data_IF_319998671575
#
_entry.id   IF_319998671575
#
_cell.length_a   1.000
_cell.length_b   1.000
_cell.length_c   1.000
_cell.angle_alpha   90.00
_cell.angle_beta   90.00
_cell.angle_gamma   90.00
#
_symmetry.space_group_name_H-M   'P 1'
#
loop_
_entity.id
_entity.type
_entity.pdbx_description
1 polymer ?
#
# COMPACT_ATOMS: atom_id res chain seq x y z
N UNK A 1 1.55 12.70 -16.43
CA UNK A 1 0.35 11.98 -15.63
C UNK A 1 1.17 12.12 -14.30
N UNK A 2 0.34 13.17 -13.15
CA UNK A 2 1.31 13.44 -12.04
C UNK A 2 1.50 12.40 -11.11
N UNK A 3 0.55 10.92 -10.96
CA UNK A 3 0.34 9.89 -9.97
C UNK A 3 1.74 9.04 -10.46
N UNK A 4 2.48 8.97 -11.64
CA UNK A 4 3.56 8.60 -11.77
C UNK A 4 4.77 9.27 -11.48
N UNK A 5 4.86 10.67 -10.81
CA UNK A 5 6.09 11.05 -10.26
C UNK A 5 6.05 10.41 -8.91
N UNK A 6 8.05 10.19 -8.74
CA UNK A 6 8.32 9.48 -7.37
C UNK A 6 7.68 7.49 -7.72
N UNK A 7 7.42 7.36 -9.03
CA UNK A 7 8.02 6.00 -9.02
C UNK A 7 9.11 5.90 -10.00
N UNK A 8 9.79 3.67 -9.69
CA UNK A 8 10.90 3.66 -9.80
C UNK A 8 10.81 2.47 -10.48
N UNK A 9 11.23 2.60 -11.50
CA UNK A 9 11.54 0.91 -12.92
C UNK A 9 12.59 0.63 -12.61
N UNK A 10 12.46 -0.85 -11.90
CA UNK A 10 13.92 -1.15 -12.14
C UNK A 10 14.12 -2.22 -13.44
N UNK A 11 15.50 -2.45 -14.23
CA UNK A 11 14.97 -3.04 -15.73
C UNK A 11 16.67 -4.21 -15.53
N UNK A 12 16.06 -5.07 -15.71
CA UNK A 12 17.25 -6.12 -15.94
C UNK A 12 18.23 -5.42 -16.97
N UNK A 13 19.53 -5.99 -17.09
CA UNK A 13 20.68 -5.07 -17.65
C UNK A 13 20.46 -5.33 -18.84
N UNK A 14 20.57 -6.54 -19.25
CA UNK A 14 20.46 -7.87 -20.44
C UNK A 14 19.25 -6.82 -21.48
N UNK A 15 18.34 -6.70 -21.03
CA UNK A 15 16.91 -5.61 -21.58
C UNK A 15 17.39 -4.56 -21.90
N UNK A 16 18.73 -3.80 -21.45
CA UNK A 16 18.88 -2.22 -22.00
C UNK A 16 18.48 -1.40 -23.18
N UNK A 17 19.05 -2.95 -24.11
CA UNK A 17 19.13 -2.40 -25.69
C UNK A 17 18.41 -3.06 -26.46
N UNK A 18 17.21 -4.10 -26.35
CA UNK A 18 16.25 -4.56 -27.35
C UNK A 18 15.87 -3.31 -27.93
N UNK A 19 16.08 -2.81 -29.42
CA UNK A 19 14.66 -1.95 -29.67
C UNK A 19 13.42 -2.00 -29.62
N UNK A 20 12.59 -3.20 -29.27
CA UNK A 20 11.63 -3.20 -29.37
C UNK A 20 11.21 -2.76 -27.92
N UNK A 21 11.99 -2.91 -26.92
CA UNK A 21 11.45 -2.21 -25.18
C UNK A 21 12.06 -0.98 -25.08
N UNK A 22 11.98 -0.24 -26.17
CA UNK A 22 12.31 1.24 -25.93
C UNK A 22 11.11 1.42 -25.05
N UNK A 23 11.47 2.24 -23.71
CA UNK A 23 10.58 2.80 -23.19
C UNK A 23 10.33 4.58 -23.66
N UNK A 24 8.93 4.39 -23.54
CA UNK A 24 8.29 5.76 -24.49
C UNK A 24 9.05 7.20 -23.52
N UNK A 25 9.35 8.00 -24.16
CA UNK A 25 9.56 9.26 -23.67
C UNK A 25 9.48 10.01 -22.96
N UNK A 26 7.96 9.69 -22.88
CA UNK A 26 7.10 10.80 -21.71
C UNK A 26 7.37 9.47 -20.48
N UNK A 27 7.10 8.38 -20.63
CA UNK A 27 7.58 7.70 -19.34
C UNK A 27 9.12 7.41 -19.03
N UNK A 28 10.20 7.89 -19.50
CA UNK A 28 11.19 8.06 -18.78
C UNK A 28 11.46 9.30 -18.06
N UNK A 29 10.54 10.18 -18.69
CA UNK A 29 10.82 11.40 -18.41
C UNK A 29 10.42 11.42 -16.81
N UNK A 30 9.39 10.89 -16.34
CA UNK A 30 8.49 10.79 -15.57
C UNK A 30 8.94 9.95 -14.21
N UNK A 31 9.56 8.12 -14.96
CA UNK A 31 10.02 7.41 -13.74
C UNK A 31 11.25 7.44 -13.50
N UNK A 32 11.68 7.11 -12.55
CA UNK A 32 13.27 7.24 -12.06
C UNK A 32 13.58 5.18 -12.44
N UNK A 33 14.82 5.36 -13.49
CA UNK A 33 14.77 4.46 -14.19
C UNK A 33 16.47 3.80 -13.65
N UNK A 34 16.14 2.69 -13.14
CA UNK A 34 17.79 2.19 -12.64
C UNK A 34 17.97 0.98 -13.47
N UNK A 35 18.90 0.46 -13.37
CA UNK A 35 19.54 -0.82 -14.28
C UNK A 35 20.34 -1.96 -13.42
N UNK A 36 19.80 -3.39 -13.35
CA UNK A 36 20.59 -3.81 -12.44
C UNK A 36 21.32 -5.27 -13.16
N UNK A 37 22.12 -5.99 -12.63
CA UNK A 37 22.76 -6.90 -13.34
C UNK A 37 22.25 -8.22 -12.62
N UNK A 38 22.07 -8.58 -11.18
CA UNK A 38 21.79 -9.59 -10.93
C UNK A 38 20.52 -9.54 -9.65
N UNK A 39 19.44 -9.72 -9.94
CA UNK A 39 18.08 -10.19 -8.95
C UNK A 39 18.72 -9.91 -7.56
N UNK A 40 19.45 -10.46 -7.05
CA UNK A 40 20.01 -10.33 -5.94
C UNK A 40 20.83 -9.40 -5.14
N UNK A 41 20.74 -8.52 -5.95
CA UNK A 41 21.61 -7.46 -5.91
C UNK A 41 20.59 -6.10 -6.11
N UNK A 42 19.16 -6.17 -6.14
CA UNK A 42 18.11 -5.22 -6.15
C UNK A 42 17.73 -4.50 -4.97
N UNK A 43 18.54 -3.16 -4.76
CA UNK A 43 17.99 -2.62 -3.58
C UNK A 43 16.41 -2.01 -3.69
N UNK A 44 15.53 -2.69 -2.65
CA UNK A 44 14.33 -1.43 -2.96
C UNK A 44 14.30 -0.25 -2.30
N UNK A 45 14.24 0.80 -2.70
CA UNK A 45 14.45 2.46 -2.37
C UNK A 45 12.91 2.65 -1.81
N UNK A 46 12.59 2.92 -0.16
CA UNK A 46 11.95 3.25 0.30
C UNK A 46 11.07 4.84 0.07
N UNK A 47 12.20 5.83 -0.79
CA UNK A 47 12.04 7.15 -1.62
C UNK A 47 10.94 7.15 -2.45
N UNK A 48 10.59 5.91 -3.25
CA UNK A 48 9.80 5.23 -4.32
C UNK A 48 8.52 4.44 -3.74
N UNK A 49 7.31 4.95 -3.38
CA UNK A 49 6.57 3.99 -2.87
C UNK A 49 6.00 3.22 -3.92
N UNK A 50 6.02 2.78 -5.05
CA UNK A 50 5.47 2.48 -6.21
C UNK A 50 7.23 1.85 -7.07
N UNK A 51 7.44 0.54 -7.21
CA UNK A 51 8.44 0.21 -7.92
C UNK A 51 7.93 -1.18 -8.57
N UNK A 52 8.52 -0.67 -9.99
CA UNK A 52 8.02 -2.13 -10.96
C UNK A 52 9.18 -2.36 -11.71
N UNK A 53 9.59 -3.61 -11.34
CA UNK A 53 10.98 -4.74 -11.75
C UNK A 53 10.47 -5.29 -12.92
N UNK A 54 11.52 -5.49 -13.85
CA UNK A 54 11.23 -6.24 -15.01
C UNK A 54 12.41 -7.60 -15.08
N UNK A 55 12.12 -8.19 -14.54
CA UNK A 55 12.99 -9.49 -14.35
C UNK A 55 12.84 -10.93 -15.34
N UNK A 56 13.69 -11.59 -15.44
CA UNK A 56 13.73 -12.72 -16.27
C UNK A 56 12.83 -13.93 -15.70
N UNK A 57 12.46 -14.57 -16.40
CA UNK A 57 11.83 -15.54 -15.33
C UNK A 57 12.40 -16.84 -14.68
N UNK A 58 13.54 -16.64 -15.35
CA UNK A 58 14.36 -18.06 -14.23
C UNK A 58 14.71 -17.19 -12.70
N UNK A 59 14.64 -15.76 -12.46
CA UNK A 59 15.03 -15.19 -11.37
C UNK A 59 14.22 -15.21 -10.47
N UNK A 60 12.77 -15.41 -10.98
CA UNK A 60 11.65 -15.26 -9.85
C UNK A 60 11.56 -16.17 -8.73
N UNK A 61 11.87 -17.44 -8.50
CA UNK A 61 12.36 -17.63 -7.41
C UNK A 61 13.12 -17.01 -6.43
N UNK A 62 14.07 -16.87 -6.84
CA UNK A 62 14.96 -15.96 -6.10
C UNK A 62 14.41 -14.37 -5.29
N UNK A 63 13.62 -13.69 -6.30
CA UNK A 63 13.14 -13.03 -5.78
C UNK A 63 11.76 -13.21 -4.75
N UNK A 64 11.13 -14.38 -5.29
CA UNK A 64 10.01 -14.94 -4.47
C UNK A 64 9.94 -14.84 -2.98
N UNK A 65 11.06 -15.42 -2.43
CA UNK A 65 11.69 -15.17 -1.00
C UNK A 65 12.07 -14.17 -0.68
N UNK A 66 12.04 -12.80 -1.34
CA UNK A 66 12.43 -11.94 -0.56
C UNK A 66 11.46 -11.00 0.21
N UNK A 67 11.70 -10.70 1.54
CA UNK A 67 10.70 -9.48 2.36
C UNK A 67 10.41 -8.34 1.28
N UNK A 68 9.28 -7.78 1.53
CA UNK A 68 9.13 -6.20 0.91
C UNK A 68 9.08 -5.04 1.86
N UNK A 69 9.22 -4.27 1.77
CA UNK A 69 9.17 -2.79 3.10
C UNK A 69 7.91 -2.82 3.19
N UNK A 70 7.37 -2.76 4.29
CA UNK A 70 5.62 -2.57 4.10
C UNK A 70 5.31 -1.11 3.39
N UNK A 71 5.70 -0.38 3.35
CA UNK A 71 5.76 0.93 2.91
C UNK A 71 5.77 1.16 1.06
N UNK A 72 6.32 0.06 0.49
CA UNK A 72 6.32 -0.04 -0.73
C UNK A 72 5.23 -1.15 -1.50
N UNK A 73 5.06 -0.33 -2.75
CA UNK A 73 4.19 -1.19 -3.41
C UNK A 73 5.20 -1.68 -4.63
N UNK A 74 5.16 -3.01 -4.12
CA UNK A 74 6.59 -3.71 -5.37
C UNK A 74 5.68 -4.45 -6.53
N UNK A 75 5.63 -4.77 -7.73
CA UNK A 75 5.10 -5.34 -8.26
C UNK A 75 6.31 -6.06 -9.78
N UNK A 76 6.33 -7.23 -10.31
CA UNK A 76 7.36 -7.77 -11.18
C UNK A 76 6.23 -7.77 -12.51
N UNK A 77 6.98 -7.55 -13.28
CA UNK A 77 7.04 -7.73 -14.81
C UNK A 77 8.19 -8.77 -15.24
N UNK A 78 7.47 -10.03 -15.71
CA UNK A 78 8.13 -11.24 -15.89
C UNK A 78 8.32 -10.87 -17.43
N UNK A 79 9.48 -11.37 -18.12
CA UNK A 79 10.03 -11.71 -19.23
C UNK A 79 10.39 -13.12 -19.51
N UNK A 80 9.83 -13.97 -20.44
CA UNK A 80 9.55 -14.67 -20.94
C UNK A 80 10.71 -15.22 -21.45
N UNK A 81 11.33 -15.90 -20.95
CA UNK A 81 12.46 -16.64 -21.65
C UNK A 81 11.70 -17.97 -22.81
N UNK A 82 11.93 -18.47 -24.12
CA UNK A 82 11.23 -19.06 -25.35
C UNK A 82 10.86 -20.42 -24.98
N UNK A 83 11.44 -21.28 -23.22
CA UNK A 83 10.96 -22.19 -23.42
C UNK A 83 10.54 -22.82 -22.12
N UNK A 84 9.93 -21.68 -21.19
CA UNK A 84 9.19 -21.51 -20.08
C UNK A 84 7.53 -22.16 -20.47
N UNK A 85 6.78 -23.33 -20.16
CA UNK A 85 5.82 -23.72 -19.33
C UNK A 85 5.66 -23.31 -18.20
N UNK A 86 5.71 -21.90 -17.61
CA UNK A 86 5.26 -21.34 -16.39
C UNK A 86 3.91 -21.06 -16.07
N UNK A 87 2.89 -22.03 -15.90
CA UNK A 87 1.93 -21.29 -15.36
C UNK A 87 1.98 -20.20 -14.28
N UNK A 88 1.57 -19.23 -14.17
CA UNK A 88 1.79 -18.42 -13.01
C UNK A 88 0.62 -18.88 -11.89
N UNK A 89 1.60 -18.78 -10.97
CA UNK A 89 0.65 -18.77 -9.47
C UNK A 89 -0.11 -17.55 -9.27
N UNK A 90 -1.62 -17.63 -9.73
CA UNK A 90 -2.57 -16.80 -9.31
C UNK A 90 -2.24 -16.29 -7.82
N UNK A 91 -2.17 -16.80 -6.98
CA UNK A 91 -1.44 -16.65 -5.56
C UNK A 91 -0.52 -15.31 -5.51
N UNK A 92 0.71 -15.18 -6.26
CA UNK A 92 1.65 -14.35 -6.55
C UNK A 92 1.19 -13.12 -6.64
N UNK A 93 0.70 -12.11 -6.07
CA UNK A 93 0.33 -11.01 -5.72
C UNK A 93 1.04 -9.69 -6.50
N UNK A 94 2.43 -10.27 -6.80
CA UNK A 94 3.68 -9.37 -6.87
C UNK A 94 3.40 -9.78 -8.60
N UNK A 95 2.79 -10.73 -9.10
CA UNK A 95 3.27 -10.48 -10.40
C UNK A 95 2.49 -9.69 -11.41
N UNK A 96 2.70 -9.11 -11.87
CA UNK A 96 1.86 -8.20 -12.54
C UNK A 96 1.89 -8.53 -14.24
N UNK A 97 2.72 -8.84 -14.85
CA UNK A 97 2.76 -9.74 -16.38
C UNK A 97 3.81 -10.27 -17.11
N UNK A 98 3.41 -11.09 -17.40
CA UNK A 98 4.16 -11.56 -18.46
C UNK A 98 4.43 -11.02 -19.80
N UNK A 99 5.50 -10.92 -20.29
CA UNK A 99 5.94 -10.17 -21.47
C UNK A 99 6.86 -11.34 -22.30
N UNK A 100 6.79 -11.75 -23.51
CA UNK A 100 8.09 -11.63 -24.60
C UNK A 100 8.38 -10.87 -24.84
N UNK A 101 9.29 -10.81 -24.79
CA UNK A 101 10.40 -9.14 -25.84
C UNK A 101 10.50 -9.89 -26.67
N UNK A 102 11.22 -10.98 -27.64
CA UNK A 102 10.91 -10.91 -28.81
C UNK A 102 9.39 -10.77 -29.95
N UNK A 103 7.89 -10.59 -28.78
CA UNK A 103 6.95 -10.72 -29.86
C UNK A 103 6.29 -9.67 -29.50
N UNK A 104 6.96 -8.58 -28.28
CA UNK A 104 5.97 -7.68 -27.99
C UNK A 104 6.26 -6.44 -28.97
N UNK A 105 5.32 -5.54 -29.30
CA UNK A 105 5.30 -3.98 -30.21
C UNK A 105 5.58 -3.04 -29.06
N UNK A 106 6.82 -2.14 -29.52
CA UNK A 106 6.95 -1.01 -28.29
C UNK A 106 5.83 -0.19 -27.93
N UNK A 107 4.69 -0.12 -28.68
CA UNK A 107 3.43 0.11 -28.04
C UNK A 107 2.91 -0.47 -26.88
N UNK A 108 2.63 -1.93 -27.15
CA UNK A 108 1.85 -2.73 -26.33
C UNK A 108 2.83 -2.49 -25.21
N UNK A 109 4.08 -2.92 -24.84
CA UNK A 109 5.58 -3.06 -24.04
C UNK A 109 5.20 -1.53 -23.12
N UNK A 110 5.00 -0.50 -23.58
CA UNK A 110 4.60 0.86 -23.03
C UNK A 110 2.97 1.38 -22.43
N UNK A 111 2.62 0.40 -23.02
CA UNK A 111 0.72 0.32 -22.24
C UNK A 111 1.02 -0.61 -20.93
N UNK A 112 1.88 -2.24 -21.07
CA UNK A 112 2.05 -2.62 -19.92
C UNK A 112 2.62 -2.24 -18.62
N UNK A 113 4.04 -1.31 -19.09
CA UNK A 113 4.54 -0.64 -17.90
C UNK A 113 3.70 0.51 -17.13
N UNK A 114 2.53 1.01 -18.12
CA UNK A 114 1.76 2.36 -17.48
C UNK A 114 0.82 1.47 -16.58
N UNK A 115 -0.22 0.13 -17.32
CA UNK A 115 -0.88 -0.46 -16.26
C UNK A 115 -0.50 -1.59 -15.18
N UNK A 116 0.90 -1.26 -15.00
CA UNK A 116 1.28 -2.11 -14.02
C UNK A 116 1.33 -0.99 -12.86
N UNK A 117 2.18 0.34 -13.16
CA UNK A 117 1.66 1.26 -12.43
C UNK A 117 1.17 1.70 -12.03
N UNK A 118 -0.15 1.53 -12.47
CA UNK A 118 -1.94 2.53 -12.31
C UNK A 118 -2.02 1.28 -11.39
N UNK A 119 -1.89 -0.41 -12.01
CA UNK A 119 -2.41 -1.68 -10.86
C UNK A 119 -2.06 -1.06 -9.35
N UNK A 120 -0.36 -1.10 -9.50
CA UNK A 120 -0.14 -0.48 -7.55
C UNK A 120 -0.40 0.49 -7.54
N UNK A 121 -0.67 1.86 -8.06
CA UNK A 121 -1.24 2.73 -7.40
C UNK A 121 -2.82 2.72 -6.80
N UNK A 122 -3.53 1.87 -7.64
CA UNK A 122 -4.66 1.34 -7.17
C UNK A 122 -4.76 0.76 -6.01
N UNK A 123 -3.94 -0.21 -6.01
CA UNK A 123 -4.06 -0.92 -4.79
C UNK A 123 -3.20 -0.45 -3.66
N UNK A 124 -2.29 0.27 -3.78
CA UNK A 124 -1.89 1.23 -2.65
C UNK A 124 -2.51 1.77 -1.68
N UNK A 125 -3.55 2.72 -2.62
CA UNK A 125 -4.65 3.73 -2.67
C UNK A 125 -6.21 2.71 -1.48
N UNK A 126 -6.24 1.32 -1.78
CA UNK A 126 -7.32 0.37 -1.41
C UNK A 126 -7.00 0.20 -0.28
N UNK A 127 -5.40 -0.35 0.24
CA UNK A 127 -4.72 -0.82 1.36
C UNK A 127 -4.73 0.57 1.99
N UNK A 128 -4.29 1.77 1.84
CA UNK A 128 -4.60 2.82 2.37
C UNK A 128 -5.94 3.45 3.12
N UNK A 129 -7.18 2.82 2.01
CA UNK A 129 -8.39 3.06 2.73
C UNK A 129 -9.25 2.52 3.52
N UNK A 130 -8.42 0.90 3.44
CA UNK A 130 -8.96 -0.19 4.29
C UNK A 130 -8.64 0.29 5.64
N UNK A 131 -7.10 0.65 5.74
CA UNK A 131 -6.61 0.81 7.31
C UNK A 131 -7.52 2.20 7.73
N UNK A 132 -7.71 2.81 7.11
CA UNK A 132 -8.39 3.86 7.60
C UNK A 132 -9.95 3.55 8.05
N UNK A 133 -10.67 2.43 7.51
CA UNK A 133 -12.14 2.06 7.65
C UNK A 133 -11.66 0.99 8.87
N UNK A 134 -10.67 0.46 8.91
CA UNK A 134 -10.79 -0.39 10.18
C UNK A 134 -10.07 0.64 11.30
N UNK A 135 -9.50 1.40 11.53
CA UNK A 135 -9.27 2.80 12.47
C UNK A 135 -10.62 3.12 13.23
N UNK A 136 -11.79 3.61 11.92
CA UNK A 136 -12.90 4.61 12.29
C UNK A 136 -14.16 3.27 12.93
N UNK A 137 -13.79 2.16 12.51
CA UNK A 137 -14.73 0.94 12.89
C UNK A 137 -14.27 0.60 14.74
N UNK A 138 -12.78 0.52 14.73
CA UNK A 138 -12.16 0.57 15.90
C UNK A 138 -12.98 1.52 17.17
N UNK A 139 -12.83 3.12 16.24
CA UNK A 139 -13.11 4.40 17.21
C UNK A 139 -14.91 4.15 17.50
N UNK A 140 -15.77 3.60 16.22
CA UNK A 140 -17.09 3.57 16.67
C UNK A 140 -17.92 2.61 17.51
N UNK A 141 -17.03 1.32 17.50
CA UNK A 141 -16.86 0.56 18.44
C UNK A 141 -16.44 0.91 20.45
N UNK A 142 -15.53 1.58 20.22
CA UNK A 142 -15.40 1.85 21.41
C UNK A 142 -16.29 3.25 21.90
N UNK A 143 -16.83 4.28 21.29
CA UNK A 143 -17.90 4.96 21.56
C UNK A 143 -18.87 4.32 21.42
N UNK A 144 -19.57 3.04 20.64
CA UNK A 144 -20.69 2.35 21.45
C UNK A 144 -20.79 1.69 22.65
N UNK A 145 -19.48 0.99 22.45
CA UNK A 145 -19.65 0.47 24.14
C UNK A 145 -19.23 1.22 25.48
N UNK A 146 -19.05 2.82 25.18
CA UNK A 146 -18.97 3.66 26.06
C UNK A 146 -20.30 3.90 26.13
N UNK A 147 -20.93 4.39 25.27
CA UNK A 147 -22.71 4.73 25.31
C UNK A 147 -23.41 3.67 25.80
N UNK A 148 -22.98 2.71 25.75
CA UNK A 148 -23.96 1.46 26.03
C UNK A 148 -23.34 1.24 27.98
N UNK A 149 -22.09 1.45 28.42
CA UNK A 149 -22.01 1.94 29.79
C UNK A 149 -22.74 2.58 30.49
N UNK A 150 -22.62 3.75 29.99
CA UNK A 150 -23.13 5.06 30.49
C UNK A 150 -24.95 4.56 30.37
N UNK A 151 -25.66 4.23 30.02
CA UNK A 151 -27.26 3.92 29.31
C UNK A 151 -27.42 3.02 30.25
N UNK A 152 -26.38 1.62 30.79
CA UNK A 152 -26.72 0.94 31.50
C UNK A 152 -26.66 1.03 33.48
N UNK A 153 -25.98 2.14 33.80
CA UNK A 153 -25.43 2.60 35.09
C UNK A 153 -26.86 3.35 35.42
N UNK A 154 -27.41 2.82 37.10
CA UNK A 154 -27.98 3.45 37.40
C UNK A 154 -27.79 4.12 38.65
N UNK A 155 -26.38 3.87 38.69
CA UNK A 155 -25.71 4.86 40.46
C UNK A 155 -25.64 5.82 39.44
N UNK A 156 -26.12 7.11 40.04
CA UNK A 156 -25.43 8.48 39.60
C UNK A 156 -24.17 8.42 39.75
N UNK A 157 -23.01 8.57 40.90
CA UNK A 157 -22.20 8.16 41.40
C UNK A 157 -21.12 7.71 40.54
N UNK A 158 -21.65 6.48 40.04
CA UNK A 158 -21.19 5.71 39.53
C UNK A 158 -20.61 6.38 38.18
N UNK A 159 -21.93 6.91 37.77
CA UNK A 159 -22.50 7.27 36.48
C UNK A 159 -21.45 8.33 36.07
N UNK A 160 -21.11 9.41 36.91
CA UNK A 160 -20.75 10.51 37.00
C UNK A 160 -19.08 10.47 37.12
N UNK A 161 -18.77 9.07 38.02
CA UNK A 161 -17.30 8.76 37.84
C UNK A 161 -17.05 8.29 36.25
N UNK A 162 -17.75 7.57 35.48
CA UNK A 162 -17.24 6.99 34.60
C UNK A 162 -17.16 8.12 33.35
N UNK A 163 -18.47 8.96 33.10
CA UNK A 163 -18.10 10.05 32.59
C UNK A 163 -17.17 10.87 32.64
N UNK A 164 -16.54 10.84 33.64
CA UNK A 164 -15.15 11.54 34.55
C UNK A 164 -14.20 10.79 33.28
N UNK A 165 -14.02 9.67 33.57
CA UNK A 165 -13.14 8.45 33.09
C UNK A 165 -13.25 8.55 32.11
N UNK A 166 -13.99 8.12 31.00
CA UNK A 166 -13.97 8.05 29.99
C UNK A 166 -13.65 9.18 28.88
N UNK A 167 -14.37 10.21 29.27
CA UNK A 167 -14.02 11.89 29.00
C UNK A 167 -12.11 11.69 28.91
N UNK A 168 -11.35 11.59 30.22
CA UNK A 168 -9.80 11.59 29.88
C UNK A 168 -9.26 10.40 29.19
N UNK A 169 -9.50 9.13 29.20
CA UNK A 169 -9.27 8.47 27.91
C UNK A 169 -9.71 8.97 26.64
N UNK A 170 -10.27 9.70 26.16
CA UNK A 170 -10.61 10.09 24.71
C UNK A 170 -10.39 10.80 24.30
N UNK A 171 -9.91 12.22 25.56
CA UNK A 171 -9.06 13.31 25.54
C UNK A 171 -7.55 12.75 25.23
N UNK A 172 -7.26 11.84 25.62
CA UNK A 172 -6.14 11.74 26.27
C UNK A 172 -5.50 12.49 27.66
N UNK A 173 -6.27 13.32 28.47
CA UNK A 173 -5.76 13.90 29.51
C UNK A 173 -5.55 13.43 30.76
N UNK A 174 -4.61 14.16 31.36
CA UNK A 174 -4.35 13.63 32.76
C UNK A 174 -5.20 13.82 34.29
N UNK A 175 -6.45 15.05 33.61
CA UNK A 175 -7.33 14.87 34.55
C UNK A 175 -8.64 15.32 33.84
N UNK A 176 -9.38 15.51 34.79
CA UNK A 176 -10.88 16.10 34.75
C UNK A 176 -11.23 16.18 35.93
N UNK A 177 -12.33 17.20 35.74
CA UNK A 177 -13.40 17.77 36.86
C UNK A 177 -14.84 17.82 36.67
N UNK A 178 -15.91 17.48 37.36
CA UNK A 178 -17.40 17.19 36.67
C UNK A 178 -17.99 18.05 37.96
N UNK A 179 -18.55 18.99 37.82
CA UNK A 179 -19.22 20.05 38.92
C UNK A 179 -21.27 20.53 38.33
N UNK A 180 -21.37 19.50 39.86
CA UNK A 180 -22.81 19.29 39.37
C UNK A 180 -23.64 20.87 40.06
N UNK A 181 -24.38 21.40 39.35
CA UNK A 181 -25.15 22.51 39.88
C UNK A 181 -26.61 22.27 40.62
N UNK A 182 -26.70 22.39 41.43
CA UNK A 182 -27.89 22.56 42.00
C UNK A 182 -28.39 23.47 42.57
N UNK A 183 -29.99 23.43 41.76
CA UNK A 183 -30.81 24.79 42.04
C UNK A 183 -31.48 24.90 43.08
N UNK A 184 -31.20 25.44 43.91
CA UNK A 184 -31.77 25.99 45.24
C UNK A 184 -33.75 26.34 44.28
N UNK A 185 -34.35 25.79 45.62
CA UNK A 185 -35.69 25.73 45.40
C UNK A 185 -36.31 27.21 45.91
N UNK A 186 -37.03 27.75 44.67
CA UNK A 186 -37.22 28.99 44.72
C UNK A 186 -38.55 29.37 46.33
N UNK A 187 -37.78 30.17 47.33
CA UNK A 187 -38.65 29.99 48.28
C UNK A 187 -39.68 30.89 47.97
#
# INVERSE_FOLDING_TARGET
MPFLSGSKLLVFQEYREPPELQIAQDLAQTLKIEYFSDAASVILDKQYPIQVILLPEEDLPAWSKREFPVDCSVGVILLESMEGQFAPDPESNQVLAWINPKTISGRRWNYVIRQSFIRLERKRQRSAMQGKIERYNQQFNELNAIGMSLSSEKDLKKLLNLIVSKSMSLTRADGASLYLLKSLPET
#
